data_IF_306828855523
#
_entry.id   IF_306828855523
#
_cell.length_a   1.000
_cell.length_b   1.000
_cell.length_c   1.000
_cell.angle_alpha   90.00
_cell.angle_beta   90.00
_cell.angle_gamma   90.00
#
_symmetry.space_group_name_H-M   'P 1'
#
loop_
_entity.id
_entity.type
_entity.pdbx_description
1 polymer ?
#
# COMPACT_ATOMS: atom_id res chain seq x y z
N UNK A 1 -7.93 4.73 61.55
CA UNK A 1 -7.11 4.99 60.24
C UNK A 1 -7.61 4.34 59.17
N UNK A 2 -8.74 4.76 58.03
CA UNK A 2 -8.76 4.01 57.28
C UNK A 2 -8.11 4.34 55.89
N UNK A 3 -6.84 3.38 55.19
CA UNK A 3 -6.29 3.55 54.24
C UNK A 3 -6.98 3.61 52.45
N UNK A 4 -7.41 4.96 52.35
CA UNK A 4 -8.06 4.96 51.02
C UNK A 4 -7.02 4.32 49.82
N UNK A 5 -6.96 3.20 49.49
CA UNK A 5 -6.30 2.80 48.30
C UNK A 5 -7.00 3.26 46.84
N UNK A 6 -6.29 4.08 46.30
CA UNK A 6 -6.95 4.61 45.21
C UNK A 6 -5.96 4.24 44.13
N UNK A 7 -7.32 3.33 42.94
CA UNK A 7 -7.08 2.35 42.04
C UNK A 7 -6.19 3.35 40.96
N UNK A 8 -4.91 3.09 40.67
CA UNK A 8 -4.70 3.92 39.04
C UNK A 8 -4.86 3.34 38.27
N UNK A 9 -5.62 3.71 37.49
CA UNK A 9 -6.18 3.24 36.24
C UNK A 9 -5.44 3.46 35.03
N UNK A 10 -4.35 2.85 35.28
CA UNK A 10 -3.67 2.53 33.67
C UNK A 10 -4.12 2.54 32.68
N UNK A 11 -4.89 3.73 31.56
CA UNK A 11 -5.21 3.91 30.23
C UNK A 11 -4.23 3.55 29.70
N UNK A 12 -3.94 2.19 29.43
CA UNK A 12 -2.68 2.04 27.90
C UNK A 12 -3.81 2.21 27.06
N UNK A 13 -3.08 3.65 25.69
CA UNK A 13 -3.24 4.12 24.93
C UNK A 13 -2.47 3.31 24.02
N UNK A 14 -3.08 1.88 23.14
CA UNK A 14 -2.53 1.09 22.37
C UNK A 14 -2.29 1.90 21.39
N UNK A 15 -1.08 2.29 21.25
CA UNK A 15 -0.81 2.82 19.99
C UNK A 15 -0.71 1.49 18.66
N UNK A 16 -2.33 1.57 18.18
CA UNK A 16 -2.69 -0.13 17.29
C UNK A 16 -2.19 0.56 16.14
N UNK A 17 -0.98 -0.52 16.07
CA UNK A 17 -0.02 -1.02 15.06
C UNK A 17 -0.81 -1.64 14.22
N UNK A 18 -1.00 -1.37 12.92
CA UNK A 18 -1.41 -2.43 12.31
C UNK A 18 -0.70 -3.72 11.80
N UNK A 19 -1.51 -4.87 12.18
CA UNK A 19 -0.49 -6.13 11.84
C UNK A 19 -0.72 -6.54 10.42
N UNK A 20 -1.10 -6.14 9.61
CA UNK A 20 -1.47 -6.89 8.58
C UNK A 20 -1.88 -5.45 7.27
N UNK A 21 -1.89 -5.49 6.08
CA UNK A 21 -2.53 -4.89 5.01
C UNK A 21 -4.12 -4.93 4.81
N UNK A 22 -4.53 -6.24 5.80
CA UNK A 22 -6.22 -6.63 5.45
C UNK A 22 -6.28 -5.76 6.87
N UNK A 23 -6.18 -5.67 7.72
CA UNK A 23 -6.46 -4.66 8.66
C UNK A 23 -6.19 -3.93 8.34
N UNK A 24 -5.09 -2.77 7.90
CA UNK A 24 -5.07 -1.21 7.50
C UNK A 24 -6.22 -0.93 6.57
N UNK A 25 -6.71 -2.11 5.58
CA UNK A 25 -7.07 -1.62 4.69
C UNK A 25 -8.79 -2.17 4.96
N UNK A 26 -9.24 -2.44 6.39
CA UNK A 26 -10.33 -2.89 6.35
C UNK A 26 -10.90 -1.48 7.30
N UNK A 27 -10.05 -1.28 8.36
CA UNK A 27 -10.14 -0.09 8.65
C UNK A 27 -10.30 1.31 8.12
N UNK A 28 -9.99 1.72 6.58
CA UNK A 28 -9.88 2.71 6.28
C UNK A 28 -10.20 3.19 4.69
N UNK A 29 -10.90 1.74 4.52
CA UNK A 29 -11.84 1.71 3.33
C UNK A 29 -12.83 2.70 3.26
N UNK A 30 -13.43 2.80 4.55
CA UNK A 30 -14.32 4.03 4.81
C UNK A 30 -13.94 4.76 5.16
N UNK A 31 -12.93 6.01 4.98
CA UNK A 31 -12.95 6.89 5.95
C UNK A 31 -12.95 7.87 4.94
N UNK A 32 -13.52 8.98 5.35
CA UNK A 32 -13.65 10.46 4.43
C UNK A 32 -12.69 10.73 3.52
N UNK A 33 -13.21 11.03 2.15
CA UNK A 33 -11.81 11.01 1.48
C UNK A 33 -10.95 9.88 0.95
N UNK A 34 -11.24 9.22 1.61
CA UNK A 34 -10.14 8.31 1.29
C UNK A 34 -11.47 6.98 -0.07
N UNK A 35 -10.30 7.02 -1.28
CA UNK A 35 -10.78 5.67 -2.12
C UNK A 35 -10.12 4.30 -2.07
N UNK A 36 -10.84 3.35 -1.89
CA UNK A 36 -10.46 1.62 -1.26
C UNK A 36 -11.31 0.64 -2.06
N UNK A 37 -10.63 -0.14 -2.77
CA UNK A 37 -11.27 -0.78 -3.76
C UNK A 37 -10.03 -2.25 -3.76
N UNK A 38 -11.14 -3.32 -3.68
CA UNK A 38 -10.46 -4.72 -4.30
C UNK A 38 -10.61 -4.48 -5.53
N UNK A 39 -9.47 -4.75 -6.70
CA UNK A 39 -9.64 -5.11 -8.21
C UNK A 39 -10.52 -6.65 -8.74
N UNK A 40 -11.73 -6.16 -9.35
CA UNK A 40 -11.99 -7.62 -9.23
C UNK A 40 -11.21 -8.38 -10.42
N UNK A 41 -11.46 -9.71 -10.90
CA UNK A 41 -10.35 -10.64 -11.46
C UNK A 41 -10.72 -9.98 -12.94
N UNK A 42 -11.84 -9.62 -13.43
CA UNK A 42 -11.82 -9.40 -15.23
C UNK A 42 -11.18 -8.27 -15.22
N UNK A 43 -11.07 -7.18 -14.47
CA UNK A 43 -10.08 -6.18 -14.74
C UNK A 43 -8.55 -6.71 -15.45
N UNK A 44 -8.63 -7.67 -14.63
CA UNK A 44 -6.39 -8.06 -14.62
C UNK A 44 -6.49 -8.49 -15.69
N UNK A 45 -7.16 -8.53 -17.12
CA UNK A 45 -6.86 -8.46 -18.40
C UNK A 45 -6.97 -7.36 -19.03
N UNK A 46 -7.00 -6.13 -18.45
CA UNK A 46 -7.27 -5.11 -19.05
C UNK A 46 -5.77 -4.59 -18.18
N UNK A 47 -5.34 -4.84 -17.38
CA UNK A 47 -4.23 -4.24 -16.90
C UNK A 47 -3.00 -4.86 -17.21
N UNK A 48 -3.56 -6.63 -18.06
CA UNK A 48 -2.46 -7.38 -18.54
C UNK A 48 -1.79 -6.33 -20.31
N UNK A 49 -2.92 -5.50 -20.35
CA UNK A 49 -2.86 -4.87 -21.83
C UNK A 49 -1.58 -3.61 -21.52
N UNK A 50 -1.36 -3.15 -20.21
CA UNK A 50 -0.62 -2.30 -20.34
C UNK A 50 0.49 -2.23 -20.67
N UNK A 51 1.27 -3.23 -20.55
CA UNK A 51 2.91 -3.62 -20.55
C UNK A 51 3.03 -5.10 -20.01
N UNK A 52 4.43 -6.27 -20.98
CA UNK A 52 4.48 -7.44 -20.58
C UNK A 52 4.77 -7.60 -18.88
N UNK A 53 5.18 -6.57 -18.11
CA UNK A 53 5.48 -6.37 -17.06
C UNK A 53 3.87 -6.60 -16.99
N UNK A 54 3.17 -5.87 -16.74
CA UNK A 54 2.01 -5.51 -15.92
C UNK A 54 1.27 -7.14 -16.11
N UNK A 55 1.59 -7.77 -17.46
CA UNK A 55 1.05 -9.31 -17.94
C UNK A 55 1.49 -9.80 -16.94
N UNK A 56 2.83 -9.93 -17.09
CA UNK A 56 3.96 -11.19 -16.13
C UNK A 56 2.92 -10.50 -14.29
N UNK A 57 3.03 -9.95 -13.69
CA UNK A 57 2.24 -9.54 -12.23
C UNK A 57 1.16 -9.88 -12.50
N UNK A 58 0.26 -9.76 -13.13
CA UNK A 58 -1.39 -9.98 -12.90
C UNK A 58 -2.03 -11.37 -13.05
N UNK A 59 -1.25 -11.86 -13.67
CA UNK A 59 -1.36 -13.13 -14.46
C UNK A 59 -0.99 -14.44 -12.72
N UNK A 60 0.30 -13.84 -12.21
CA UNK A 60 0.80 -14.53 -10.73
C UNK A 60 -0.09 -13.61 -9.39
N UNK A 61 -1.34 -13.09 -9.89
CA UNK A 61 -1.89 -11.91 -8.51
C UNK A 61 -3.11 -12.72 -8.17
N UNK A 62 -3.23 -12.87 -7.07
CA UNK A 62 -4.52 -13.75 -6.38
C UNK A 62 -5.80 -12.37 -6.29
N UNK A 63 -5.00 -11.16 -5.41
CA UNK A 63 -5.71 -10.37 -4.95
C UNK A 63 -4.97 -9.29 -4.88
N UNK A 64 -5.84 -7.86 -5.53
CA UNK A 64 -4.79 -6.71 -5.91
C UNK A 64 -6.00 -5.66 -5.14
N UNK A 65 -5.30 -4.95 -4.33
CA UNK A 65 -5.99 -3.98 -3.95
C UNK A 65 -5.23 -2.34 -3.87
N UNK A 66 -6.39 -1.47 -3.91
CA UNK A 66 -5.70 -0.19 -4.04
C UNK A 66 -6.53 0.90 -3.30
N UNK A 67 -5.60 1.68 -2.78
CA UNK A 67 -5.91 2.55 -1.40
C UNK A 67 -5.13 4.03 -1.89
N UNK A 68 -6.08 5.00 -2.12
CA UNK A 68 -5.71 6.40 -2.28
C UNK A 68 -6.21 7.57 -0.92
N UNK A 69 -5.16 8.00 -0.24
CA UNK A 69 -5.35 9.10 0.80
C UNK A 69 -5.05 10.14 0.30
N UNK A 70 -5.75 11.33 1.08
CA UNK A 70 -5.58 12.13 0.93
C UNK A 70 -4.37 12.88 1.30
N UNK A 71 -3.12 13.64 1.05
CA UNK A 71 -1.72 14.31 1.70
C UNK A 71 -1.59 15.49 1.37
N UNK A 72 -2.58 16.39 1.42
CA UNK A 72 -2.20 17.92 1.41
C UNK A 72 -2.03 18.56 2.70
N UNK A 73 -1.96 17.87 3.49
CA UNK A 73 -1.19 18.67 4.99
C UNK A 73 0.00 17.69 5.29
N UNK A 74 0.94 18.32 6.12
CA UNK A 74 2.32 17.63 6.68
C UNK A 74 1.62 16.39 7.51
N UNK A 75 0.79 16.69 8.38
CA UNK A 75 0.25 15.56 9.30
C UNK A 75 -0.23 14.37 8.15
N UNK A 76 -1.09 14.54 7.22
CA UNK A 76 -1.46 13.59 6.71
C UNK A 76 -0.40 12.67 5.84
N UNK A 77 0.88 13.76 5.04
CA UNK A 77 1.69 13.28 4.46
C UNK A 77 2.55 12.25 5.75
N UNK A 78 3.13 12.73 6.69
CA UNK A 78 3.94 12.10 8.05
C UNK A 78 3.01 10.81 8.38
N UNK A 79 1.52 10.90 8.38
CA UNK A 79 0.28 9.56 9.14
C UNK A 79 0.91 8.70 8.03
N UNK A 80 0.89 8.68 6.29
CA UNK A 80 0.74 7.77 5.30
C UNK A 80 2.44 7.08 5.39
N UNK A 81 3.41 7.94 5.52
CA UNK A 81 5.04 7.63 5.66
C UNK A 81 5.75 6.96 6.78
N UNK A 82 4.61 7.09 7.70
CA UNK A 82 4.57 6.02 9.60
C UNK A 82 4.04 4.87 8.83
N UNK A 83 3.27 4.72 8.33
CA UNK A 83 1.89 3.25 8.25
C UNK A 83 3.20 2.26 7.25
N UNK A 84 3.81 3.45 6.09
CA UNK A 84 4.63 2.48 5.32
C UNK A 84 5.97 1.62 5.63
N UNK A 85 6.34 2.67 6.77
CA UNK A 85 7.48 2.49 7.40
C UNK A 85 7.19 1.10 8.56
N UNK A 86 5.99 1.10 9.19
CA UNK A 86 5.43 0.00 10.29
C UNK A 86 5.33 -1.14 9.08
N UNK A 87 4.68 -1.15 7.80
CA UNK A 87 4.84 -1.96 7.28
C UNK A 87 6.25 -2.75 6.77
N UNK A 88 7.18 -2.16 6.27
CA UNK A 88 8.24 -2.30 6.13
C UNK A 88 9.09 -2.91 7.19
N UNK A 89 8.58 -2.27 8.42
CA UNK A 89 9.55 -2.99 9.93
C UNK A 89 8.86 -3.69 10.08
N UNK A 90 8.25 -4.82 10.27
CA UNK A 90 7.52 -5.87 10.49
C UNK A 90 7.64 -7.32 10.32
N UNK A 91 7.42 -7.02 8.34
CA UNK A 91 7.59 -8.57 7.68
C UNK A 91 7.74 -8.25 6.00
N UNK A 92 7.59 -6.60 5.20
CA UNK A 92 8.51 -6.47 4.64
C UNK A 92 9.61 -6.35 4.34
N UNK A 93 10.38 -6.89 3.06
CA UNK A 93 11.74 -6.15 2.82
C UNK A 93 11.47 -5.43 1.87
N UNK A 94 12.11 -3.83 1.96
CA UNK A 94 12.29 -2.88 0.96
C UNK A 94 13.38 -3.25 -0.23
N UNK A 95 12.90 -3.07 -1.13
CA UNK A 95 13.59 -3.51 -2.74
C UNK A 95 13.94 -2.54 -3.64
N UNK A 96 12.94 -1.09 -3.08
CA UNK A 96 12.97 0.19 -3.77
C UNK A 96 12.43 1.49 -2.92
N UNK A 97 13.47 2.58 -3.07
CA UNK A 97 13.44 3.40 -2.72
C UNK A 97 13.70 4.90 -3.18
N UNK A 98 12.49 5.67 -3.62
CA UNK A 98 13.14 6.88 -4.64
C UNK A 98 12.11 8.04 -3.45
N UNK A 99 12.93 8.52 -2.85
CA UNK A 99 13.02 9.96 -2.45
C UNK A 99 13.17 11.31 -3.10
N UNK A 100 12.35 12.70 -3.60
CA UNK A 100 12.46 13.21 -4.48
C UNK A 100 11.86 14.27 -3.10
N UNK A 101 11.89 15.71 -3.04
CA UNK A 101 11.78 16.66 -2.44
C UNK A 101 10.04 16.97 -2.05
N UNK A 102 9.21 16.29 -3.35
CA UNK A 102 8.33 16.45 -3.51
C UNK A 102 7.45 14.94 -3.53
N UNK A 103 8.37 14.04 -3.59
CA UNK A 103 7.86 12.71 -3.99
C UNK A 103 8.48 11.43 -3.36
N UNK A 104 7.90 10.40 -2.75
CA UNK A 104 8.45 9.56 -1.93
C UNK A 104 7.35 8.28 -2.72
N UNK A 105 8.36 7.66 -3.19
CA UNK A 105 7.88 5.82 -3.65
C UNK A 105 8.78 4.69 -3.18
N UNK A 106 8.23 3.76 -2.64
CA UNK A 106 8.48 2.67 -1.91
C UNK A 106 8.01 1.43 -2.01
N UNK A 107 8.62 0.09 -2.95
CA UNK A 107 8.64 -1.05 -3.10
C UNK A 107 9.11 -1.98 -1.81
N UNK A 108 7.94 -2.66 -1.58
CA UNK A 108 7.87 -3.49 -0.49
C UNK A 108 8.08 -4.87 -0.84
N UNK A 109 8.29 -6.29 -0.56
CA UNK A 109 7.86 -7.28 -0.55
C UNK A 109 8.12 -8.22 0.28
N UNK A 110 7.45 -9.09 0.54
CA UNK A 110 7.76 -10.29 1.87
C UNK A 110 7.29 -12.11 1.06
N UNK A 111 8.78 -12.51 1.24
CA UNK A 111 8.88 -13.51 0.77
C UNK A 111 8.31 -14.74 1.62
N UNK A 112 8.30 -15.63 1.08
CA UNK A 112 8.02 -17.31 2.00
C UNK A 112 8.23 -18.26 1.09
N UNK A 113 9.68 -18.97 1.17
CA UNK A 113 10.35 -20.52 0.73
C UNK A 113 10.46 -19.73 -0.57
N UNK A 114 11.33 -18.80 -1.03
CA UNK A 114 11.79 -18.39 -2.58
C UNK A 114 10.92 -17.78 -3.14
N UNK A 115 9.61 -17.63 -2.82
CA UNK A 115 8.38 -17.04 -3.02
C UNK A 115 8.24 -15.82 -2.97
N UNK A 116 7.78 -14.83 -3.84
CA UNK A 116 7.77 -13.26 -3.39
C UNK A 116 5.81 -13.85 -3.30
N UNK A 117 5.62 -13.48 -2.03
CA UNK A 117 3.92 -13.63 -1.94
C UNK A 117 3.07 -12.38 -1.73
N UNK A 118 3.76 -11.28 -1.34
CA UNK A 118 3.28 -9.57 -1.24
C UNK A 118 4.00 -8.77 -1.75
N UNK A 119 3.49 -7.95 -2.78
CA UNK A 119 4.58 -7.07 -3.11
C UNK A 119 3.68 -5.73 -2.51
N UNK A 120 4.06 -4.76 -2.18
CA UNK A 120 3.21 -3.30 -1.21
C UNK A 120 4.36 -2.39 -2.05
N UNK A 121 3.48 -1.38 -2.68
CA UNK A 121 4.03 -0.05 -3.92
C UNK A 121 2.96 0.79 -2.81
N UNK A 122 3.99 1.98 -2.39
CA UNK A 122 4.09 2.83 -1.67
C UNK A 122 4.17 4.49 -2.58
N UNK A 123 3.39 5.27 -3.18
CA UNK A 123 3.64 6.12 -3.51
C UNK A 123 2.71 7.90 -3.11
N UNK A 124 3.69 8.69 -2.60
CA UNK A 124 2.80 9.72 -2.08
C UNK A 124 3.58 11.25 -2.81
N UNK A 125 3.07 11.86 -3.17
CA UNK A 125 3.42 13.33 -3.90
C UNK A 125 2.88 14.40 -3.47
N UNK A 126 2.36 14.47 -1.91
CA UNK A 126 1.99 15.39 -1.00
C UNK A 126 0.82 16.26 -1.76
N UNK A 127 0.58 15.72 -2.61
CA UNK A 127 -1.49 16.06 -2.65
C UNK A 127 -2.04 14.56 -2.41
N UNK A 128 -1.88 13.75 -2.87
CA UNK A 128 -2.12 12.46 -2.24
C UNK A 128 -0.91 11.19 -2.12
N UNK A 129 -1.47 10.22 -1.29
CA UNK A 129 -0.88 9.10 -1.11
C UNK A 129 -1.37 8.23 -1.76
N UNK A 130 -1.10 7.12 -1.90
CA UNK A 130 -1.43 5.71 -2.64
C UNK A 130 -0.74 4.29 -2.23
N UNK A 131 -1.43 3.45 -1.63
CA UNK A 131 -0.98 2.32 -1.30
C UNK A 131 -1.32 1.04 -2.72
N UNK A 132 -1.03 0.17 -3.31
CA UNK A 132 -1.10 -0.95 -4.08
C UNK A 132 -0.40 -1.76 -3.42
N UNK A 133 -1.41 -3.28 -3.23
CA UNK A 133 -1.02 -4.14 -2.92
C UNK A 133 -1.68 -5.53 -3.75
N UNK A 134 -0.46 -6.19 -4.08
CA UNK A 134 -0.88 -7.79 -4.48
C UNK A 134 -0.38 -8.41 -3.86
N UNK A 135 -1.06 -9.77 -3.46
CA UNK A 135 -0.77 -10.97 -2.99
C UNK A 135 -0.94 -12.09 -4.47
N UNK A 136 -0.39 -13.20 -4.37
CA UNK A 136 -0.06 -14.13 -5.27
C UNK A 136 1.27 -14.91 -4.75
N UNK A 137 1.54 -14.97 -6.00
CA UNK A 137 3.11 -15.91 -6.53
C UNK A 137 4.16 -16.00 -7.42
N UNK A 138 4.71 -14.76 -7.06
CA UNK A 138 5.64 -14.06 -7.84
C UNK A 138 7.40 -14.44 -8.07
N UNK A 139 7.66 -14.76 -8.82
CA UNK A 139 9.20 -14.75 -9.03
C UNK A 139 10.06 -13.66 -8.24
N UNK A 140 10.86 -14.14 -7.42
CA UNK A 140 12.01 -12.81 -6.71
C UNK A 140 12.83 -12.72 -7.90
N UNK A 141 13.50 -12.84 -8.53
CA UNK A 141 14.29 -12.07 -9.53
C UNK A 141 13.68 -11.36 -10.35
N UNK A 142 12.28 -11.14 -11.07
CA UNK A 142 11.69 -10.92 -12.01
C UNK A 142 11.23 -9.22 -11.17
N UNK A 143 10.90 -9.46 -9.54
CA UNK A 143 10.53 -8.65 -8.96
C UNK A 143 11.74 -7.79 -8.63
N UNK A 144 12.64 -7.97 -8.50
CA UNK A 144 13.41 -7.27 -8.28
C UNK A 144 13.85 -6.78 -9.31
N UNK A 145 14.34 -7.31 -10.57
CA UNK A 145 14.60 -6.72 -11.93
C UNK A 145 13.43 -5.53 -12.38
N UNK A 146 12.40 -5.37 -12.06
CA UNK A 146 11.35 -4.48 -12.19
C UNK A 146 11.66 -3.26 -11.20
N UNK A 147 12.37 -3.17 -10.15
CA UNK A 147 12.60 -2.60 -9.17
C UNK A 147 14.00 -1.99 -9.20
N UNK A 148 14.73 -2.72 -10.18
CA UNK A 148 15.92 -1.90 -10.40
C UNK A 148 15.82 -0.93 -11.57
N UNK A 149 15.10 -1.42 -12.99
CA UNK A 149 14.85 -0.76 -13.98
C UNK A 149 13.99 0.48 -13.81
N UNK A 150 13.45 0.68 -12.12
CA UNK A 150 12.68 1.71 -11.97
C UNK A 150 10.61 1.58 -12.79
N UNK A 151 11.24 0.43 -13.45
CA UNK A 151 9.82 -0.09 -14.58
C UNK A 151 8.40 0.34 -13.03
N UNK A 152 8.50 0.33 -11.38
CA UNK A 152 7.87 0.47 -10.72
C UNK A 152 7.15 1.89 -11.17
N UNK A 153 7.90 3.20 -11.26
CA UNK A 153 7.60 4.31 -11.82
C UNK A 153 6.34 4.30 -13.27
N UNK A 154 7.00 3.55 -14.37
CA UNK A 154 5.88 3.66 -15.07
C UNK A 154 4.93 2.76 -14.71
N UNK A 155 5.18 1.71 -14.02
CA UNK A 155 3.91 0.83 -13.49
C UNK A 155 2.83 1.83 -12.76
N UNK A 156 3.53 2.13 -11.81
CA UNK A 156 2.22 2.99 -10.79
C UNK A 156 2.21 3.94 -11.80
N UNK A 157 2.67 4.90 -12.58
CA UNK A 157 1.74 5.86 -13.64
C UNK A 157 0.71 5.57 -15.01
N UNK A 158 0.96 4.04 -14.97
CA UNK A 158 0.17 3.18 -16.61
C UNK A 158 -0.73 2.61 -15.31
N UNK A 159 -1.05 2.19 -14.20
CA UNK A 159 -2.03 1.55 -13.68
C UNK A 159 -2.97 3.13 -12.77
N UNK A 160 -2.58 3.94 -12.26
CA UNK A 160 -3.10 4.51 -11.31
C UNK A 160 -4.13 5.85 -12.04
N UNK A 161 -3.89 6.42 -13.11
CA UNK A 161 -5.14 6.88 -14.18
C UNK A 161 -6.52 5.47 -14.78
N UNK A 162 -6.32 4.57 -14.55
CA UNK A 162 -7.38 3.00 -14.72
C UNK A 162 -8.05 3.11 -13.43
N UNK A 163 -7.35 2.86 -12.71
CA UNK A 163 -7.93 2.93 -10.77
C UNK A 163 -8.99 3.97 -11.14
N UNK A 164 -8.38 5.44 -11.33
CA UNK A 164 -9.39 6.55 -11.31
C UNK A 164 -10.50 6.72 -12.20
N UNK A 165 -10.57 5.81 -12.97
CA UNK A 165 -11.62 5.36 -14.23
C UNK A 165 -12.39 4.31 -13.34
N UNK A 166 -12.37 3.58 -12.76
CA UNK A 166 -12.74 2.23 -12.54
C UNK A 166 -13.94 3.26 -10.48
N UNK A 167 -13.02 4.18 -10.55
CA UNK A 167 -13.77 4.79 -9.08
C UNK A 167 -14.62 5.64 -9.64
N UNK A 168 -15.83 5.44 -8.81
CA UNK A 168 -17.12 6.24 -9.24
C UNK A 168 -16.83 7.94 -8.37
N UNK A 169 -17.12 8.76 -9.65
CA UNK A 169 -16.77 10.07 -8.96
C UNK A 169 -17.72 10.05 -7.80
N UNK A 170 -17.57 10.37 -6.88
CA UNK A 170 -18.33 10.43 -5.33
C UNK A 170 -18.01 12.11 -5.61
N UNK A 171 -18.58 13.10 -6.72
CA UNK A 171 -18.43 14.26 -6.50
C UNK A 171 -19.90 14.92 -6.16
N UNK A 172 -20.28 14.70 -4.78
CA UNK A 172 -21.35 15.88 -4.64
C UNK A 172 -21.09 16.63 -3.39
#
# INVERSE_FOLDING_TARGET
MKSLALPILLVLTGCGSYSSIDSFYEKHKNDNQVTAFRVPRFMFSLIAEISPEMKSMVSHTKDLRYMRFPSKTTAQTQFLNRQMNQFASRSFIEIFRKNDKLKRNVVSIREKRDVVKEILIYSNDNIRGSFLYFNGNFNPNKIRQLARNQDFDSFTKGLLPQMNLASPDISN
#
